data_IF_577813582907
#
_entry.id   IF_577813582907
#
_cell.length_a   1.000
_cell.length_b   1.000
_cell.length_c   1.000
_cell.angle_alpha   90.00
_cell.angle_beta   90.00
_cell.angle_gamma   90.00
#
_symmetry.space_group_name_H-M   'P 1'
#
loop_
_entity.id
_entity.type
_entity.pdbx_description
1 polymer ?
#
# COMPACT_ATOMS: atom_id res chain seq x y z
N UNK A 1 25.42 -8.11 -19.28
CA UNK A 1 24.11 -8.09 -18.75
C UNK A 1 24.44 -8.08 -17.72
N UNK A 2 23.92 -7.01 -16.81
CA UNK A 2 23.55 -7.37 -15.38
C UNK A 2 22.66 -7.63 -14.96
N UNK A 3 22.26 -8.98 -14.35
CA UNK A 3 21.14 -9.58 -13.79
C UNK A 3 20.92 -8.70 -12.39
N UNK A 4 19.90 -8.11 -12.61
CA UNK A 4 19.71 -7.08 -11.28
C UNK A 4 18.98 -8.26 -10.48
N UNK A 5 19.37 -8.98 -8.99
CA UNK A 5 18.78 -9.92 -8.60
C UNK A 5 17.54 -8.81 -7.55
N UNK A 6 16.83 -8.77 -8.06
CA UNK A 6 15.73 -8.32 -7.55
C UNK A 6 15.46 -9.10 -5.79
N UNK A 7 15.64 -7.90 -4.95
CA UNK A 7 15.74 -8.19 -3.10
C UNK A 7 14.25 -8.31 -3.69
N UNK A 8 13.84 -8.93 -2.47
CA UNK A 8 12.32 -8.97 -1.98
C UNK A 8 12.31 -9.30 -0.16
N UNK A 9 11.20 -8.81 0.28
CA UNK A 9 11.11 -8.78 2.10
C UNK A 9 9.70 -9.35 1.57
N UNK A 10 10.00 -10.37 2.89
CA UNK A 10 8.71 -11.00 3.47
C UNK A 10 7.97 -9.80 4.41
N UNK A 11 6.63 -9.81 4.04
CA UNK A 11 6.11 -8.87 5.00
C UNK A 11 5.21 -10.00 6.49
N UNK A 12 5.21 -9.47 7.31
CA UNK A 12 4.77 -9.77 8.71
C UNK A 12 3.38 -10.07 8.34
N UNK A 13 2.68 -11.23 9.24
CA UNK A 13 1.28 -11.38 9.43
C UNK A 13 0.42 -9.43 9.72
N UNK A 14 1.28 -8.89 10.88
CA UNK A 14 1.17 -7.68 11.28
C UNK A 14 1.68 -6.32 10.01
N UNK A 15 2.18 -6.54 9.36
CA UNK A 15 2.40 -5.50 8.14
C UNK A 15 1.57 -5.50 6.83
N UNK A 16 1.00 -6.58 6.87
CA UNK A 16 0.01 -7.40 5.68
C UNK A 16 -1.46 -6.68 5.91
N UNK A 17 -1.78 -6.89 7.11
CA UNK A 17 -2.74 -6.30 8.12
C UNK A 17 -2.74 -4.91 7.74
N UNK A 18 -1.68 -4.05 7.71
CA UNK A 18 -1.50 -2.83 7.89
C UNK A 18 -1.64 -1.84 6.09
N UNK A 19 -1.27 -3.11 5.33
CA UNK A 19 -1.01 -2.59 4.27
C UNK A 19 -2.32 -3.15 3.68
N UNK A 20 -2.94 -4.04 3.82
CA UNK A 20 -4.48 -4.14 3.48
C UNK A 20 -5.29 -3.93 4.24
N UNK A 21 -5.10 -3.02 4.90
CA UNK A 21 -5.89 -2.13 6.02
C UNK A 21 -7.49 -1.03 5.62
N UNK A 22 -6.06 -0.22 5.08
CA UNK A 22 -6.86 1.05 4.00
C UNK A 22 -8.17 0.51 3.02
N UNK A 23 -7.31 -0.34 2.31
CA UNK A 23 -8.18 -1.25 0.80
C UNK A 23 -9.48 -2.09 1.10
N UNK A 24 -9.17 -2.58 2.61
CA UNK A 24 -10.30 -3.38 2.63
C UNK A 24 -11.67 -2.87 2.42
N UNK A 25 -12.25 -3.96 1.76
CA UNK A 25 -14.16 -3.12 0.94
C UNK A 25 -15.11 -3.02 2.00
N UNK A 26 -15.37 -1.89 2.18
CA UNK A 26 -16.59 -1.28 3.38
C UNK A 26 -17.61 -1.57 2.55
N UNK A 27 -18.80 -1.98 3.61
CA UNK A 27 -19.99 -2.33 3.19
C UNK A 27 -20.74 -0.72 3.60
N UNK A 28 -20.41 -0.13 2.37
CA UNK A 28 -21.13 1.42 1.84
C UNK A 28 -22.56 1.03 1.98
N UNK A 29 -23.35 2.20 2.29
CA UNK A 29 -24.63 2.47 1.70
C UNK A 29 -25.03 2.11 0.53
N UNK A 30 -25.98 2.00 -0.49
CA UNK A 30 -26.71 1.37 -1.73
C UNK A 30 -26.58 2.44 -2.65
N UNK A 31 -26.36 3.89 -2.41
CA UNK A 31 -26.69 5.12 -3.31
C UNK A 31 -25.17 4.80 -3.83
N UNK A 32 -25.95 5.70 -5.28
CA UNK A 32 -25.07 5.68 -6.47
C UNK A 32 -23.81 6.32 -6.41
N UNK A 33 -23.57 7.29 -6.16
CA UNK A 33 -22.26 8.30 -5.74
C UNK A 33 -21.49 7.55 -4.67
N UNK A 34 -22.55 7.12 -3.86
CA UNK A 34 -21.34 5.60 -2.72
C UNK A 34 -20.81 4.58 -3.67
N UNK A 35 -21.67 4.35 -4.24
CA UNK A 35 -20.98 3.28 -5.70
C UNK A 35 -20.06 2.96 -5.99
N UNK A 36 -19.84 4.50 -7.63
CA UNK A 36 -18.98 4.78 -8.04
C UNK A 36 -17.78 5.55 -7.35
N UNK A 37 -17.98 5.97 -5.98
CA UNK A 37 -16.33 6.52 -5.51
C UNK A 37 -15.64 5.33 -5.15
N UNK A 38 -16.55 3.80 -4.49
CA UNK A 38 -15.96 2.66 -3.87
C UNK A 38 -15.08 2.22 -5.31
N UNK A 39 -15.96 2.42 -6.55
CA UNK A 39 -15.88 1.71 -7.47
C UNK A 39 -14.27 2.20 -7.93
N UNK A 40 -14.18 3.69 -8.24
CA UNK A 40 -13.08 4.46 -8.38
C UNK A 40 -11.90 3.90 -7.20
N UNK A 41 -12.13 4.01 -6.05
CA UNK A 41 -11.23 3.71 -5.04
C UNK A 41 -10.72 2.15 -4.70
N UNK A 42 -11.17 1.48 -5.49
CA UNK A 42 -11.02 0.01 -5.83
C UNK A 42 -10.36 -0.03 -6.74
N UNK A 43 -10.22 0.45 -8.32
CA UNK A 43 -9.33 0.46 -9.47
C UNK A 43 -8.52 0.88 -9.36
N UNK A 44 -8.37 2.06 -8.07
CA UNK A 44 -6.73 2.30 -8.33
C UNK A 44 -5.76 1.61 -7.48
N UNK A 45 -6.43 0.00 -7.13
CA UNK A 45 -5.66 -0.44 -6.20
C UNK A 45 -5.37 -2.05 -6.97
N UNK A 46 -4.19 -2.20 -6.51
CA UNK A 46 -3.78 -3.59 -7.18
C UNK A 46 -4.44 -4.57 -6.78
N UNK A 47 -5.20 -5.51 -7.46
CA UNK A 47 -5.60 -6.62 -7.34
C UNK A 47 -4.99 -7.59 -6.31
N UNK A 48 -4.03 -7.83 -6.54
CA UNK A 48 -2.91 -9.01 -5.85
C UNK A 48 -2.89 -8.38 -4.00
N UNK A 49 -2.94 -7.16 -4.02
CA UNK A 49 -2.67 -6.61 -2.74
C UNK A 49 -3.83 -7.11 -1.90
N UNK A 50 -5.13 -7.42 -2.06
CA UNK A 50 -6.20 -8.61 -1.81
C UNK A 50 -5.82 -9.67 -1.10
N UNK A 51 -5.13 -10.15 -2.21
CA UNK A 51 -4.52 -11.29 -1.54
C UNK A 51 -3.36 -11.62 -1.76
N UNK A 52 -2.68 -10.56 -0.94
CA UNK A 52 -0.93 -10.43 0.02
C UNK A 52 -1.49 -11.14 0.81
N UNK A 53 -0.04 -12.28 0.98
CA UNK A 53 -0.11 -13.69 2.17
C UNK A 53 1.54 -13.35 2.66
N UNK A 54 1.77 -13.98 3.82
CA UNK A 54 2.79 -14.15 4.10
C UNK A 54 4.27 -15.05 3.51
N UNK A 55 3.79 -15.17 2.74
CA UNK A 55 4.43 -16.69 1.50
C UNK A 55 5.00 -15.32 0.14
N UNK A 56 4.17 -14.25 0.26
CA UNK A 56 4.71 -13.54 -1.01
C UNK A 56 5.40 -12.74 -0.67
N UNK A 57 6.63 -12.49 -1.54
CA UNK A 57 7.82 -11.80 -1.28
C UNK A 57 7.21 -10.29 -2.50
N UNK A 58 7.55 -9.84 -1.45
CA UNK A 58 7.44 -8.08 -1.91
C UNK A 58 8.68 -7.50 -2.55
N UNK A 59 8.42 -6.51 -3.76
CA UNK A 59 9.70 -6.63 -4.57
C UNK A 59 9.30 -4.86 -4.64
N UNK A 60 10.60 -3.63 -4.55
CA UNK A 60 10.21 -2.68 -4.98
C UNK A 60 9.39 -2.06 -5.85
N UNK A 61 8.95 -2.69 -7.11
CA UNK A 61 7.97 -2.27 -7.96
C UNK A 61 6.59 -2.63 -7.30
N UNK A 62 6.20 -3.69 -6.50
CA UNK A 62 5.18 -3.76 -5.85
C UNK A 62 5.04 -3.11 -4.58
N UNK A 63 6.15 -2.33 -4.17
CA UNK A 63 5.81 -1.58 -2.95
C UNK A 63 5.60 -0.09 -3.37
N UNK A 64 6.02 0.08 -4.36
CA UNK A 64 5.72 1.48 -5.86
C UNK A 64 4.47 1.44 -6.27
N UNK A 65 3.89 0.34 -6.49
CA UNK A 65 2.43 0.42 -6.73
C UNK A 65 0.97 0.43 -5.59
N UNK A 66 2.32 0.16 -4.17
CA UNK A 66 1.40 0.15 -3.07
C UNK A 66 1.08 1.82 -2.60
N UNK A 67 2.82 2.30 -3.29
CA UNK A 67 2.71 4.13 -2.92
C UNK A 67 1.69 4.70 -4.13
N UNK A 68 1.80 4.48 -5.10
CA UNK A 68 0.93 5.13 -6.14
C UNK A 68 -1.19 4.60 -5.70
N UNK A 69 -1.44 3.93 -5.32
CA UNK A 69 -2.85 3.29 -4.39
C UNK A 69 -2.71 4.19 -3.30
N UNK A 70 -1.73 4.65 -2.46
CA UNK A 70 -2.26 5.48 -1.74
C UNK A 70 -2.48 6.73 -1.80
N UNK A 71 -0.89 7.57 -2.34
CA UNK A 71 -1.38 8.68 -2.97
C UNK A 71 -2.54 9.01 -3.86
N UNK A 72 -3.04 8.23 -4.24
CA UNK A 72 -3.90 8.49 -5.37
C UNK A 72 -5.61 8.10 -4.28
N UNK A 73 -5.71 7.36 -3.58
CA UNK A 73 -6.67 7.32 -2.46
C UNK A 73 -6.37 8.50 -1.17
N UNK A 74 -5.36 8.74 -1.12
CA UNK A 74 -5.42 10.50 -0.01
C UNK A 74 -5.93 11.49 -1.09
N UNK A 75 -5.57 11.75 -1.96
CA UNK A 75 -5.96 12.87 -2.76
C UNK A 75 -8.18 13.24 -3.08
N UNK A 76 -8.44 11.70 -2.98
CA UNK A 76 -9.61 11.81 -3.18
C UNK A 76 -10.29 11.96 -1.89
N UNK A 77 -9.46 11.54 -0.59
CA UNK A 77 -10.65 11.67 0.51
C UNK A 77 -9.94 12.90 1.54
N UNK A 78 -9.10 13.69 0.56
CA UNK A 78 -8.66 15.21 0.84
C UNK A 78 -10.04 16.17 0.44
N UNK A 79 -9.96 15.56 -0.27
CA UNK A 79 -11.84 16.22 -1.05
C UNK A 79 -12.55 16.14 -0.28
N UNK A 80 -12.89 15.17 0.66
CA UNK A 80 -13.85 14.94 1.15
C UNK A 80 -14.27 16.09 2.88
N UNK A 81 -15.50 16.52 2.71
CA UNK A 81 -15.39 17.20 4.15
C UNK A 81 -14.74 16.61 5.63
N UNK A 82 -14.16 17.55 6.16
CA UNK A 82 -13.75 17.48 7.79
C UNK A 82 -14.55 16.28 8.36
N UNK A 83 -14.34 15.92 8.90
CA UNK A 83 -15.38 14.66 9.45
C UNK A 83 -14.04 13.40 10.22
N UNK A 84 -14.28 12.90 11.41
CA UNK A 84 -13.86 11.54 12.23
C UNK A 84 -13.48 10.80 11.18
N UNK A 85 -14.14 10.48 10.18
CA UNK A 85 -14.13 9.08 9.21
C UNK A 85 -13.17 9.82 8.25
N UNK A 86 -12.75 11.33 8.01
CA UNK A 86 -11.62 11.71 6.86
C UNK A 86 -10.27 10.86 7.48
N UNK A 87 -10.23 11.59 8.84
CA UNK A 87 -8.90 12.01 9.72
C UNK A 87 -9.12 10.17 10.16
N UNK A 88 -10.29 9.45 10.66
CA UNK A 88 -9.64 7.91 10.80
C UNK A 88 -8.83 7.14 9.41
N UNK A 89 -9.27 7.19 8.42
CA UNK A 89 -9.22 6.82 6.95
C UNK A 89 -7.50 7.85 6.81
N UNK A 90 -7.60 8.75 6.70
CA UNK A 90 -6.19 9.73 6.20
C UNK A 90 -5.25 8.90 7.41
N UNK A 91 -5.15 8.71 8.29
CA UNK A 91 -4.68 8.23 9.77
C UNK A 91 -3.94 6.38 9.06
N UNK A 92 -5.30 6.13 8.64
CA UNK A 92 -4.98 4.36 8.17
C UNK A 92 -3.99 4.61 6.91
N UNK A 93 -4.20 5.26 6.10
CA UNK A 93 -3.39 5.38 4.90
C UNK A 93 -1.37 6.04 5.23
N UNK A 94 -1.82 6.73 6.21
CA UNK A 94 -0.46 7.30 7.24
C UNK A 94 0.40 6.21 7.41
N UNK A 95 -0.22 4.99 8.17
CA UNK A 95 0.38 3.64 8.57
C UNK A 95 0.82 2.89 7.53
N UNK A 96 0.05 2.82 6.18
CA UNK A 96 0.42 2.04 5.63
C UNK A 96 1.49 2.59 4.29
N UNK A 97 1.81 3.83 4.48
CA UNK A 97 2.78 4.67 4.01
C UNK A 97 4.07 4.67 4.80
N UNK A 98 3.78 4.65 5.85
CA UNK A 98 5.22 4.53 7.03
C UNK A 98 5.86 2.91 6.86
N UNK A 99 4.77 1.88 6.57
CA UNK A 99 5.19 0.84 6.59
C UNK A 99 6.46 0.19 4.84
N UNK A 100 5.49 0.84 4.12
CA UNK A 100 5.99 0.39 2.76
C UNK A 100 7.49 1.73 2.81
N UNK A 101 7.36 2.29 3.68
CA UNK A 101 8.83 3.42 3.50
C UNK A 101 9.84 2.79 4.26
N UNK A 102 9.30 1.89 5.55
CA UNK A 102 10.14 1.04 6.27
C UNK A 102 10.60 0.41 5.06
N UNK A 103 10.03 -0.57 4.68
CA UNK A 103 10.22 -1.86 3.73
C UNK A 103 11.21 -1.33 2.71
N UNK A 104 10.85 -0.17 2.05
CA UNK A 104 11.60 0.74 1.21
C UNK A 104 12.95 0.78 1.54
N UNK A 105 12.99 1.02 2.45
CA UNK A 105 14.37 1.71 3.06
C UNK A 105 14.98 0.35 3.58
N UNK A 106 14.69 -0.68 4.40
CA UNK A 106 15.17 -1.88 4.63
C UNK A 106 15.73 -2.87 2.75
N UNK A 107 15.06 -2.68 2.34
CA UNK A 107 15.28 -3.07 0.82
C UNK A 107 16.54 -2.40 0.19
N UNK A 108 16.57 -1.16 0.14
CA UNK A 108 17.87 0.05 0.07
C UNK A 108 18.91 -0.31 0.38
N UNK A 109 19.05 -0.67 2.08
CA UNK A 109 20.01 -0.96 2.66
C UNK A 109 20.77 -2.07 2.47
N UNK A 110 19.65 -3.36 2.50
CA UNK A 110 20.61 -4.54 1.79
C UNK A 110 21.13 -4.79 0.76
N UNK A 111 20.52 -3.69 -0.19
CA UNK A 111 20.85 -3.38 -1.39
C UNK A 111 22.74 -2.68 -1.39
N UNK A 112 22.41 -1.65 -0.68
CA UNK A 112 23.69 -1.15 -0.26
C UNK A 112 24.42 -1.74 -0.14
N UNK A 113 24.47 -2.67 1.35
CA UNK A 113 25.48 -3.58 2.07
C UNK A 113 25.92 -4.75 1.02
N UNK A 114 24.85 -4.77 0.17
CA UNK A 114 25.30 -5.84 -0.69
C UNK A 114 26.32 -5.65 -2.29
N UNK A 115 26.23 -4.11 -2.26
CA UNK A 115 27.06 -3.76 -3.18
C UNK A 115 28.46 -3.23 -2.79
N UNK A 116 28.76 -3.42 -1.49
CA UNK A 116 29.95 -2.83 -0.81
C UNK A 116 31.02 -4.34 -0.71
N UNK A 117 30.89 -5.18 -0.54
CA UNK A 117 31.13 -6.45 -0.30
C UNK A 117 32.10 -6.62 -1.83
N UNK A 118 31.47 -6.34 -2.68
CA UNK A 118 32.54 -6.72 -4.01
C UNK A 118 33.92 -6.21 -4.64
#
# INVERSE_FOLDING_TARGET
MSRRISQSITPTAQDITLLRGPFAPTKGGGDPVITELRKVLKDAVPAWLAKLSEEQELTQPRLDEIKSAVATRRQIIEVLPDGKARDDALAALDKADTIVSEMDNELSAVAAFSGTSA
#
